data_IF_801130519745
#
_entry.id   IF_801130519745
#
_cell.length_a   1.000
_cell.length_b   1.000
_cell.length_c   1.000
_cell.angle_alpha   90.00
_cell.angle_beta   90.00
_cell.angle_gamma   90.00
#
_symmetry.space_group_name_H-M   'P 1'
#
loop_
_entity.id
_entity.type
_entity.pdbx_description
1 polymer ?
#
# COMPACT_ATOMS: atom_id res chain seq x y z
N UNK A 1 14.22 28.87 -14.57
CA UNK A 1 12.85 28.20 -15.00
C UNK A 1 12.94 26.65 -14.61
N UNK A 2 14.69 26.30 -15.19
CA UNK A 2 14.17 24.58 -14.25
C UNK A 2 14.34 24.67 -13.35
N UNK A 3 15.06 25.31 -12.86
CA UNK A 3 15.47 25.26 -11.00
C UNK A 3 14.21 24.97 -10.16
N UNK A 4 13.43 25.54 -10.81
CA UNK A 4 11.75 25.68 -10.11
C UNK A 4 11.08 24.32 -10.06
N UNK A 5 11.37 23.80 -11.52
CA UNK A 5 10.67 22.36 -11.49
C UNK A 5 11.06 21.13 -10.73
N UNK A 6 12.88 21.47 -10.57
CA UNK A 6 13.31 20.30 -10.05
C UNK A 6 13.27 20.73 -8.20
N UNK A 7 13.43 21.96 -8.01
CA UNK A 7 12.53 21.98 -6.26
C UNK A 7 11.06 21.52 -6.04
N UNK A 8 10.43 21.52 -7.04
CA UNK A 8 8.36 20.84 -7.15
C UNK A 8 8.79 19.85 -7.10
N UNK A 9 10.25 18.94 -7.70
CA UNK A 9 9.85 17.53 -7.88
C UNK A 9 10.59 16.72 -6.74
N UNK A 10 11.72 17.36 -5.97
CA UNK A 10 12.23 17.08 -4.83
C UNK A 10 11.30 17.04 -4.00
N UNK A 11 10.54 18.27 -3.70
CA UNK A 11 9.65 18.36 -2.62
C UNK A 11 8.59 16.94 -2.43
N UNK A 12 7.70 17.34 -3.87
CA UNK A 12 7.14 15.77 -4.32
C UNK A 12 7.67 14.87 -3.96
N UNK A 13 8.50 14.18 -4.42
CA UNK A 13 8.84 12.64 -3.79
C UNK A 13 9.16 12.44 -2.19
N UNK A 14 9.72 13.86 -1.79
CA UNK A 14 9.87 13.74 -0.16
C UNK A 14 8.35 13.66 0.47
N UNK A 15 7.42 13.98 0.30
CA UNK A 15 6.04 13.99 0.58
C UNK A 15 5.57 12.83 0.48
N UNK A 16 6.21 12.03 -1.25
CA UNK A 16 5.43 10.81 -1.10
C UNK A 16 6.18 9.72 -0.13
N UNK A 17 7.29 9.97 0.08
CA UNK A 17 8.09 8.90 1.34
C UNK A 17 7.21 8.97 2.65
N UNK A 18 6.97 10.56 2.80
CA UNK A 18 6.53 10.70 3.78
C UNK A 18 4.99 9.92 4.01
N UNK A 19 4.22 10.32 3.48
CA UNK A 19 3.16 9.78 3.15
C UNK A 19 2.77 8.21 3.13
N UNK A 20 3.63 7.27 2.31
CA UNK A 20 3.77 5.71 2.28
C UNK A 20 4.49 5.90 3.92
N UNK A 21 5.35 6.36 4.52
CA UNK A 21 5.69 6.03 5.79
C UNK A 21 4.60 5.57 6.95
N UNK A 22 3.74 7.06 6.56
CA UNK A 22 2.55 7.37 7.67
C UNK A 22 1.85 6.40 7.38
N UNK A 23 1.14 5.96 6.39
CA UNK A 23 0.27 4.66 5.54
C UNK A 23 0.44 3.56 5.73
N UNK A 24 1.75 3.34 5.98
CA UNK A 24 2.67 1.60 6.53
C UNK A 24 2.21 1.55 7.94
N UNK A 25 2.59 2.71 8.64
CA UNK A 25 2.69 2.56 9.90
C UNK A 25 0.81 2.69 10.63
N UNK A 26 0.06 3.48 9.89
CA UNK A 26 -1.52 3.38 10.51
C UNK A 26 -1.98 1.90 9.43
N UNK A 27 -1.51 1.26 8.44
CA UNK A 27 -2.29 -0.03 8.20
C UNK A 27 -1.28 -1.34 9.06
N UNK A 28 -0.01 -0.82 9.18
CA UNK A 28 0.73 -2.24 10.16
C UNK A 28 -0.06 -2.07 11.34
N UNK A 29 -0.13 -1.06 12.36
CA UNK A 29 -1.43 -0.71 13.52
C UNK A 29 -2.48 -1.45 13.59
N UNK A 30 -3.26 -1.11 12.42
CA UNK A 30 -4.55 -1.51 12.50
C UNK A 30 -4.68 -3.04 12.23
N UNK A 31 -3.74 -3.77 10.88
CA UNK A 31 -4.08 -5.15 11.08
C UNK A 31 -3.34 -5.79 12.18
N UNK A 32 -2.25 -4.93 13.39
CA UNK A 32 -1.89 -6.00 13.97
C UNK A 32 -2.83 -5.92 15.43
N UNK A 33 -4.07 -5.32 15.31
CA UNK A 33 -4.94 -4.96 16.38
C UNK A 33 -6.27 -5.51 15.56
N UNK A 34 -6.53 -6.26 14.30
CA UNK A 34 -7.07 -7.18 13.81
C UNK A 34 -6.75 -8.67 14.03
N UNK A 35 -5.26 -8.90 14.15
CA UNK A 35 -4.72 -9.75 14.49
C UNK A 35 -4.36 -10.51 15.52
N UNK A 36 -4.67 -9.59 16.77
CA UNK A 36 -5.39 -9.43 18.21
C UNK A 36 -6.20 -10.62 18.37
N UNK A 37 -7.22 -9.53 17.50
CA UNK A 37 -9.28 -10.34 17.76
C UNK A 37 -8.79 -11.37 17.34
N UNK A 38 -8.35 -11.85 16.09
CA UNK A 38 -8.33 -12.96 15.53
C UNK A 38 -7.96 -14.25 16.45
N UNK A 39 -6.61 -13.67 16.86
CA UNK A 39 -6.34 -14.78 17.69
C UNK A 39 -6.74 -15.18 19.05
N UNK A 40 -7.51 -13.78 20.09
CA UNK A 40 -8.61 -13.92 20.70
C UNK A 40 -9.38 -14.94 20.56
N UNK A 41 -10.41 -14.89 19.04
CA UNK A 41 -11.12 -15.29 18.89
C UNK A 41 -11.15 -16.99 18.68
N UNK A 42 -9.39 -17.30 18.10
CA UNK A 42 -9.31 -18.85 17.92
C UNK A 42 -9.47 -19.25 19.53
N UNK A 43 -8.56 -19.02 20.20
CA UNK A 43 -8.40 -19.26 21.02
C UNK A 43 -9.79 -19.61 21.94
N UNK A 44 -10.88 -18.68 22.08
CA UNK A 44 -12.18 -18.82 22.75
C UNK A 44 -13.16 -19.70 21.82
N UNK A 45 -13.22 -19.70 20.71
CA UNK A 45 -14.03 -20.81 19.82
C UNK A 45 -13.08 -22.72 20.50
N UNK A 46 -11.71 -22.34 20.16
CA UNK A 46 -11.04 -23.58 20.03
C UNK A 46 -12.03 -24.12 21.80
N UNK A 47 -11.65 -23.22 23.34
CA UNK A 47 -12.06 -23.69 24.87
C UNK A 47 -13.33 -23.99 24.22
N UNK A 48 -14.21 -23.42 23.68
CA UNK A 48 -15.84 -23.54 24.14
C UNK A 48 -16.49 -24.70 23.15
N UNK A 49 -15.96 -24.81 22.35
CA UNK A 49 -16.73 -25.52 20.59
C UNK A 49 -15.93 -26.41 20.94
N UNK A 50 -14.69 -26.69 21.14
CA UNK A 50 -13.64 -27.59 20.32
C UNK A 50 -13.63 -27.84 18.92
N UNK A 51 -13.73 -26.94 18.18
CA UNK A 51 -14.01 -26.64 16.70
C UNK A 51 -12.97 -25.86 16.07
N UNK A 52 -11.90 -25.93 14.97
CA UNK A 52 -10.97 -25.23 14.76
C UNK A 52 -11.38 -24.74 13.64
N UNK A 53 -11.37 -23.04 13.94
CA UNK A 53 -12.12 -21.95 12.91
C UNK A 53 -11.33 -21.81 11.56
N UNK A 54 -11.80 -21.91 10.39
CA UNK A 54 -11.00 -21.72 8.84
C UNK A 54 -10.30 -20.26 9.15
N UNK A 55 -9.43 -20.80 8.34
CA UNK A 55 -8.76 -19.53 7.93
C UNK A 55 -9.23 -18.24 6.94
N UNK A 56 -10.18 -19.09 6.49
CA UNK A 56 -11.14 -17.63 5.60
C UNK A 56 -11.99 -16.98 6.66
N UNK A 57 -12.87 -17.48 7.75
CA UNK A 57 -13.22 -16.46 9.09
C UNK A 57 -12.01 -15.45 9.28
N UNK A 58 -10.47 -16.13 9.59
CA UNK A 58 -9.75 -14.99 10.02
C UNK A 58 -9.31 -14.30 9.23
N UNK A 59 -9.42 -14.32 8.03
CA UNK A 59 -8.93 -13.03 7.11
C UNK A 59 -10.27 -12.18 7.10
N UNK A 60 -11.51 -12.70 7.12
CA UNK A 60 -12.52 -11.17 7.33
C UNK A 60 -12.41 -10.22 8.68
N UNK A 61 -11.62 -11.33 9.99
CA UNK A 61 -11.11 -10.16 10.95
C UNK A 61 -10.54 -9.12 10.59
N UNK A 62 -9.71 -9.70 9.19
CA UNK A 62 -8.19 -8.23 8.96
C UNK A 62 -9.14 -7.94 7.38
N UNK A 63 -9.29 -6.50 7.61
CA UNK A 63 -9.99 -6.09 7.04
C UNK A 63 -8.85 -6.17 5.57
N UNK A 64 -9.22 -6.65 4.55
CA UNK A 64 -8.47 -6.65 3.27
C UNK A 64 -8.18 -5.26 2.25
N UNK A 65 -8.84 -4.68 2.63
CA UNK A 65 -9.11 -3.04 2.82
C UNK A 65 -6.99 -2.41 3.00
N UNK A 66 -6.88 -2.70 4.76
CA UNK A 66 -5.58 -2.72 4.73
C UNK A 66 -4.57 -3.30 3.75
N UNK A 67 -4.72 -4.40 3.51
CA UNK A 67 -3.84 -4.99 2.62
C UNK A 67 -3.53 -4.25 0.86
N UNK A 68 -4.92 -3.92 0.87
CA UNK A 68 -5.22 -2.87 -0.43
C UNK A 68 -4.31 -1.66 -0.53
N UNK A 69 -4.22 -1.18 0.71
CA UNK A 69 -3.34 0.37 0.76
C UNK A 69 -1.79 0.12 0.70
N UNK A 70 -1.65 -1.03 1.76
CA UNK A 70 0.22 -1.47 1.31
C UNK A 70 0.42 -1.60 0.00
N UNK A 71 -0.37 -2.22 -0.87
CA UNK A 71 -0.01 -2.55 -2.16
C UNK A 71 -0.25 -1.10 -3.08
N UNK A 72 -0.97 -0.92 -2.56
CA UNK A 72 -0.71 1.15 -3.40
C UNK A 72 0.39 1.88 -3.23
N UNK A 73 0.68 1.44 -1.86
CA UNK A 73 1.43 2.64 -1.08
C UNK A 73 3.43 1.88 -1.93
N UNK A 74 3.12 0.59 -2.35
CA UNK A 74 4.41 -0.03 -3.00
C UNK A 74 4.58 0.38 -4.16
N UNK A 75 3.71 0.70 -4.81
CA UNK A 75 3.29 0.90 -6.41
C UNK A 75 3.48 2.29 -6.56
N UNK A 76 3.40 3.29 -5.38
CA UNK A 76 3.41 5.03 -5.78
C UNK A 76 4.73 5.35 -5.47
N UNK A 77 5.46 3.83 -4.51
CA UNK A 77 7.22 4.46 -4.56
C UNK A 77 7.69 3.70 -5.56
N UNK A 78 7.46 2.49 -6.44
CA UNK A 78 8.07 2.18 -7.22
C UNK A 78 7.87 3.12 -8.97
N UNK A 79 6.40 3.70 -8.68
CA UNK A 79 6.21 4.70 -9.80
C UNK A 79 7.45 6.47 -9.51
N UNK A 80 7.71 6.82 -8.05
CA UNK A 80 8.21 7.77 -7.87
C UNK A 80 10.28 6.94 -7.89
N UNK A 81 10.20 5.89 -8.24
CA UNK A 81 11.99 5.43 -8.87
C UNK A 81 12.08 5.36 -10.27
N UNK A 82 10.78 5.10 -10.70
CA UNK A 82 10.86 5.11 -12.36
C UNK A 82 10.88 6.73 -12.80
N UNK A 83 10.12 7.29 -11.95
CA UNK A 83 10.14 9.40 -12.35
C UNK A 83 11.82 9.80 -12.35
N UNK A 84 12.49 9.17 -11.10
CA UNK A 84 13.75 9.10 -10.94
C UNK A 84 14.66 8.91 -12.20
N UNK A 85 14.51 7.38 -12.82
CA UNK A 85 15.47 6.98 -13.75
C UNK A 85 14.87 7.75 -14.88
N UNK A 86 13.25 8.24 -15.45
CA UNK A 86 13.35 8.43 -16.27
C UNK A 86 14.50 10.19 -16.44
N UNK A 87 14.51 11.11 -15.36
CA UNK A 87 15.15 11.95 -15.55
C UNK A 87 16.74 12.43 -15.78
N UNK A 88 17.19 10.93 -14.97
CA UNK A 88 18.85 10.88 -15.11
C UNK A 88 19.41 10.35 -16.50
N UNK A 89 18.30 9.56 -17.21
CA UNK A 89 18.94 8.83 -18.40
C UNK A 89 17.91 9.67 -19.65
N UNK A 90 17.29 10.81 -19.49
CA UNK A 90 16.15 11.11 -20.49
C UNK A 90 15.53 9.87 -21.42
N UNK A 91 15.14 9.26 -20.47
CA UNK A 91 14.21 8.15 -21.17
C UNK A 91 13.56 7.86 -21.94
N UNK A 92 13.57 6.93 -22.96
CA UNK A 92 12.58 6.79 -24.10
C UNK A 92 10.57 6.73 -23.56
N UNK A 93 10.12 6.64 -23.71
CA UNK A 93 8.41 6.48 -23.60
C UNK A 93 7.68 5.07 -22.87
N UNK A 94 8.22 4.41 -23.25
CA UNK A 94 8.18 2.85 -22.57
C UNK A 94 8.53 2.88 -20.61
N UNK A 95 9.25 4.15 -19.96
CA UNK A 95 9.27 4.18 -18.70
C UNK A 95 7.75 5.09 -18.44
N UNK A 96 7.72 5.74 -18.66
CA UNK A 96 6.29 6.92 -18.76
C UNK A 96 4.81 5.60 -18.59
N UNK A 97 4.99 5.08 -19.55
CA UNK A 97 3.67 3.98 -19.79
C UNK A 97 3.67 3.00 -18.78
N UNK A 98 4.67 2.52 -18.34
CA UNK A 98 4.79 1.87 -17.00
C UNK A 98 4.88 2.71 -15.43
N UNK A 99 4.99 3.76 -15.45
CA UNK A 99 4.50 4.99 -14.50
C UNK A 99 3.25 5.04 -14.50
N UNK A 100 2.56 5.43 -15.85
CA UNK A 100 0.97 5.43 -15.83
C UNK A 100 0.32 4.46 -15.52
N UNK A 101 0.70 2.87 -15.81
CA UNK A 101 -0.56 1.87 -15.75
C UNK A 101 0.05 1.89 -13.78
N UNK A 102 1.20 1.70 -13.52
CA UNK A 102 1.43 1.15 -12.21
C UNK A 102 0.28 2.12 -11.34
N UNK A 103 0.31 3.67 -11.81
CA UNK A 103 -1.09 4.58 -11.03
C UNK A 103 -1.96 4.35 -10.92
N UNK A 104 -2.44 3.87 -11.87
CA UNK A 104 -3.64 3.82 -12.74
C UNK A 104 -4.09 2.45 -11.72
N UNK A 105 -3.27 1.27 -11.82
CA UNK A 105 -3.92 0.04 -11.19
C UNK A 105 -3.80 0.66 -9.68
N UNK A 106 -3.30 1.27 -9.25
CA UNK A 106 -3.10 1.50 -7.54
C UNK A 106 -4.13 1.89 -7.20
N UNK A 107 -4.81 3.55 -8.10
CA UNK A 107 -6.04 3.69 -8.05
C UNK A 107 -7.08 2.84 -7.80
N UNK A 108 -7.30 2.15 -8.92
CA UNK A 108 -8.18 1.14 -9.56
C UNK A 108 -8.26 0.38 -7.78
N UNK A 109 -7.32 -0.13 -7.56
CA UNK A 109 -7.32 -1.02 -6.52
C UNK A 109 -8.27 -0.85 -5.24
N UNK A 110 -7.71 0.75 -4.80
CA UNK A 110 -8.43 1.50 -3.92
C UNK A 110 -10.04 1.82 -4.07
N UNK A 111 -10.44 2.04 -5.06
CA UNK A 111 -11.55 1.97 -5.87
C UNK A 111 -12.50 0.46 -5.61
N UNK A 112 -12.19 -0.43 -5.37
CA UNK A 112 -12.27 -1.41 -5.18
C UNK A 112 -12.73 -2.32 -3.94
N UNK A 113 -12.07 -1.57 -3.13
CA UNK A 113 -11.49 -1.84 -1.35
C UNK A 113 -13.14 -0.97 -0.87
N UNK A 114 -13.14 0.34 -1.41
CA UNK A 114 -14.30 1.16 -1.16
C UNK A 114 -15.84 0.04 -1.53
#
# INVERSE_FOLDING_TARGET
>A
KEDLYYLLRQLLNSFVIIFSILSGILCLRSLHSGYKLARQTVLFFRHFYNKEVPFGELLDFVDLWYINIAISDIMLVFGSLIKMQIEEESAEGSEYAKCSILLFVGNLLICIGI
#
